data_IF_771821649125
#
_entry.id   IF_771821649125
#
_cell.length_a   1.000
_cell.length_b   1.000
_cell.length_c   1.000
_cell.angle_alpha   90.00
_cell.angle_beta   90.00
_cell.angle_gamma   90.00
#
_symmetry.space_group_name_H-M   'P 1'
#
loop_
_entity.id
_entity.type
_entity.pdbx_description
1 polymer ?
#
# COMPACT_ATOMS: atom_id res chain seq x y z
N UNK A 1 -1.49 6.93 -63.24
CA UNK A 1 -0.27 5.55 -62.58
C UNK A 1 -1.07 5.05 -61.33
N UNK A 2 -1.68 4.18 -61.00
CA UNK A 2 -2.82 2.75 -60.14
C UNK A 2 -1.58 3.33 -59.14
N UNK A 3 -2.36 3.43 -57.72
CA UNK A 3 -1.82 3.89 -56.46
C UNK A 3 -1.61 2.51 -55.91
N UNK A 4 -0.43 2.00 -55.58
CA UNK A 4 -0.31 0.46 -54.60
C UNK A 4 -0.78 0.20 -53.89
N UNK A 5 -1.57 -0.88 -53.77
CA UNK A 5 -2.76 -1.33 -52.82
C UNK A 5 -1.68 -2.20 -51.83
N UNK A 6 -2.06 -2.20 -50.76
CA UNK A 6 -1.75 -3.39 -49.80
C UNK A 6 -2.88 -3.63 -49.09
N UNK A 7 -3.16 -4.68 -48.33
CA UNK A 7 -3.96 -6.02 -47.74
C UNK A 7 -3.39 -5.61 -46.53
N UNK A 8 -4.26 -5.42 -45.67
CA UNK A 8 -4.22 -5.24 -44.16
C UNK A 8 -4.77 -6.40 -43.17
N UNK A 9 -4.46 -6.50 -42.09
CA UNK A 9 -4.77 -7.44 -41.10
C UNK A 9 -4.86 -6.66 -39.52
N UNK A 10 -5.88 -6.83 -38.58
CA UNK A 10 -5.67 -6.27 -37.28
C UNK A 10 -6.99 -7.03 -37.13
N UNK A 11 -5.87 -7.32 -35.59
CA UNK A 11 -7.48 -7.83 -34.16
C UNK A 11 -8.04 -6.92 -33.32
N UNK A 12 -8.94 -7.27 -32.84
CA UNK A 12 -9.93 -6.08 -31.86
C UNK A 12 -8.96 -5.77 -30.59
N UNK A 13 -8.28 -5.08 -30.63
CA UNK A 13 -7.34 -4.45 -28.95
C UNK A 13 -7.47 -2.92 -28.90
N UNK A 14 -8.43 -2.37 -28.31
CA UNK A 14 -8.46 -1.53 -27.85
C UNK A 14 -7.67 -0.74 -26.91
N UNK A 15 -6.87 0.81 -27.26
CA UNK A 15 -7.52 1.64 -27.93
C UNK A 15 -6.90 1.63 -29.15
N UNK A 16 -6.10 0.51 -29.65
CA UNK A 16 -5.66 0.68 -30.82
C UNK A 16 -6.19 0.38 -32.18
N UNK A 17 -7.36 -0.86 -32.11
CA UNK A 17 -8.39 -1.34 -33.24
C UNK A 17 -9.28 -1.56 -32.19
N UNK A 18 -10.43 -1.25 -33.01
CA UNK A 18 -11.88 -1.49 -32.31
C UNK A 18 -12.60 -1.77 -33.60
N UNK A 19 -14.00 -2.84 -33.71
CA UNK A 19 -14.84 -2.75 -34.50
C UNK A 19 -16.04 -2.16 -34.08
N UNK A 20 -16.75 -1.37 -35.46
CA UNK A 20 -17.57 -0.47 -34.93
C UNK A 20 -18.58 -1.60 -36.29
N UNK A 21 -19.47 -2.31 -35.38
CA UNK A 21 -20.67 -2.51 -36.40
C UNK A 21 -21.45 -1.46 -37.35
N UNK A 22 -21.51 -1.25 -38.82
CA UNK A 22 -22.06 -0.44 -39.94
C UNK A 22 -22.79 -0.90 -40.20
N UNK A 23 -24.15 -1.24 -39.96
CA UNK A 23 -24.64 -1.69 -40.80
C UNK A 23 -24.60 -3.35 -40.99
N UNK A 24 -24.75 -4.08 -41.88
CA UNK A 24 -23.67 -5.46 -42.45
C UNK A 24 -22.02 -5.26 -42.28
N UNK A 25 -21.61 -4.12 -42.23
CA UNK A 25 -19.90 -4.13 -42.20
C UNK A 25 -19.55 -3.57 -41.07
N UNK A 26 -18.18 -4.41 -40.50
CA UNK A 26 -17.45 -3.98 -39.72
C UNK A 26 -16.38 -2.95 -40.10
N UNK A 27 -16.38 -1.65 -39.31
CA UNK A 27 -15.63 -0.57 -39.55
C UNK A 27 -14.18 -0.45 -38.52
N UNK A 28 -12.86 -0.34 -39.39
CA UNK A 28 -12.06 -0.15 -37.98
C UNK A 28 -11.82 1.07 -37.78
N UNK A 29 -12.54 1.52 -36.08
CA UNK A 29 -11.91 2.30 -35.34
C UNK A 29 -11.32 2.37 -34.27
N UNK A 30 -10.69 3.31 -33.76
CA UNK A 30 -9.37 4.05 -33.21
C UNK A 30 -8.14 3.96 -33.46
N UNK A 31 -6.84 4.08 -32.98
CA UNK A 31 -5.66 4.69 -33.21
C UNK A 31 -4.86 4.34 -34.86
N UNK A 32 -5.36 2.81 -35.32
CA UNK A 32 -4.74 1.89 -36.36
C UNK A 32 -5.56 2.44 -37.58
N UNK A 33 -6.44 2.82 -37.23
CA UNK A 33 -7.68 3.79 -38.77
C UNK A 33 -6.44 5.11 -38.69
N UNK A 34 -6.62 5.74 -37.99
CA UNK A 34 -6.12 7.59 -38.06
C UNK A 34 -3.91 6.97 -38.59
N UNK A 35 -3.52 6.26 -38.09
CA UNK A 35 -2.33 5.91 -38.91
C UNK A 35 -2.57 5.58 -40.24
N UNK A 36 -3.25 4.30 -40.23
CA UNK A 36 -3.66 4.24 -42.04
C UNK A 36 -4.02 5.47 -43.02
N UNK A 37 -5.14 6.28 -42.70
CA UNK A 37 -4.93 7.34 -43.11
C UNK A 37 -3.83 8.16 -42.95
N UNK A 38 -3.43 8.79 -41.90
CA UNK A 38 -2.23 9.61 -42.60
C UNK A 38 -0.92 9.33 -43.20
N UNK A 39 -1.17 7.73 -43.37
CA UNK A 39 -0.10 6.98 -44.45
C UNK A 39 -0.60 7.19 -45.47
N UNK A 40 -1.75 7.02 -46.04
CA UNK A 40 -2.23 6.94 -47.27
C UNK A 40 -2.29 8.39 -47.84
N UNK A 41 -2.72 9.23 -47.20
CA UNK A 41 -2.79 10.44 -47.91
C UNK A 41 -1.12 11.02 -47.83
N UNK A 42 0.03 10.62 -47.02
CA UNK A 42 1.42 10.92 -47.27
C UNK A 42 2.02 10.10 -48.10
N UNK A 43 1.65 8.91 -48.46
CA UNK A 43 2.56 8.26 -49.52
C UNK A 43 1.58 7.62 -50.59
N UNK A 44 0.16 8.48 -50.69
CA UNK A 44 -0.71 7.96 -51.95
C UNK A 44 -0.97 6.46 -52.24
N UNK A 45 -0.75 6.03 -51.10
CA UNK A 45 -0.98 4.12 -51.09
C UNK A 45 -2.39 4.28 -50.74
N UNK A 46 -2.92 2.90 -51.05
CA UNK A 46 -4.15 2.39 -50.57
C UNK A 46 -4.01 0.95 -49.44
N UNK A 47 -4.85 1.09 -48.73
CA UNK A 47 -4.90 0.30 -47.78
C UNK A 47 -6.11 -0.84 -47.78
N UNK A 48 -6.21 -2.28 -47.87
CA UNK A 48 -7.51 -2.77 -47.63
C UNK A 48 -7.33 -3.27 -46.51
N UNK A 49 -8.01 -3.03 -45.16
CA UNK A 49 -8.65 -3.69 -44.02
C UNK A 49 -8.92 -4.37 -43.71
N UNK A 50 -8.80 -5.41 -43.02
CA UNK A 50 -9.78 -6.21 -43.09
C UNK A 50 -9.57 -7.02 -41.12
N UNK A 51 -10.68 -7.03 -40.21
CA UNK A 51 -10.39 -7.23 -39.27
C UNK A 51 -10.04 -9.11 -39.35
N UNK A 52 -9.36 -9.88 -38.25
CA UNK A 52 -8.63 -10.96 -38.24
C UNK A 52 -9.76 -11.93 -38.28
N UNK A 53 -10.10 -12.55 -38.66
CA UNK A 53 -11.36 -14.04 -38.94
C UNK A 53 -11.14 -14.85 -37.24
N UNK A 54 -9.99 -15.37 -36.64
CA UNK A 54 -9.90 -16.06 -35.97
C UNK A 54 -9.55 -14.91 -34.40
N UNK A 55 -9.72 -13.63 -34.48
CA UNK A 55 -9.61 -12.82 -33.68
C UNK A 55 -7.86 -12.71 -33.01
N UNK A 56 -7.52 -14.02 -33.06
CA UNK A 56 -5.83 -13.81 -32.87
C UNK A 56 -4.80 -12.92 -33.36
N UNK A 57 -3.52 -12.70 -31.95
CA UNK A 57 -2.33 -11.89 -32.79
C UNK A 57 -1.92 -12.94 -33.98
N UNK A 58 -1.58 -14.33 -33.01
CA UNK A 58 -0.83 -15.43 -33.22
C UNK A 58 0.25 -15.85 -32.61
N UNK A 59 0.31 -17.43 -32.40
CA UNK A 59 1.58 -17.82 -31.60
C UNK A 59 2.16 -19.07 -32.55
N UNK A 60 2.95 -19.38 -32.07
CA UNK A 60 3.87 -20.56 -32.92
C UNK A 60 2.89 -21.80 -32.05
N UNK A 61 2.34 -22.89 -33.49
CA UNK A 61 2.23 -24.00 -33.19
C UNK A 61 2.71 -25.21 -32.71
N UNK A 62 2.74 -26.01 -32.71
CA UNK A 62 3.76 -27.47 -32.75
C UNK A 62 4.07 -28.02 -34.09
N UNK A 63 3.22 -27.99 -35.12
CA UNK A 63 3.34 -27.78 -36.42
C UNK A 63 4.80 -27.23 -37.40
N UNK A 64 5.02 -26.11 -36.75
CA UNK A 64 6.13 -24.95 -36.78
C UNK A 64 5.67 -23.94 -37.66
N UNK A 65 4.00 -23.82 -37.82
CA UNK A 65 2.83 -22.92 -38.07
C UNK A 65 2.74 -21.77 -37.31
N UNK A 66 1.86 -20.50 -37.91
CA UNK A 66 1.53 -19.38 -37.17
C UNK A 66 0.51 -19.47 -37.46
N UNK A 67 -0.07 -19.46 -35.84
CA UNK A 67 -1.53 -18.94 -36.43
C UNK A 67 -1.86 -17.05 -35.82
N UNK A 68 -3.45 -16.81 -36.11
CA UNK A 68 -3.72 -15.60 -36.07
C UNK A 68 -3.30 -14.74 -37.22
N UNK A 69 -3.13 -13.41 -36.79
CA UNK A 69 -2.71 -12.58 -37.93
C UNK A 69 -1.28 -12.57 -38.19
N UNK A 70 -0.04 -12.84 -37.51
CA UNK A 70 1.29 -13.53 -37.80
C UNK A 70 1.00 -14.50 -38.79
N UNK A 71 0.15 -15.80 -38.28
CA UNK A 71 0.14 -16.17 -39.64
C UNK A 71 -0.55 -16.45 -40.96
N UNK A 72 -1.36 -15.28 -41.42
CA UNK A 72 -1.86 -14.46 -42.36
C UNK A 72 -0.84 -13.80 -42.89
N UNK A 73 0.24 -13.01 -42.24
CA UNK A 73 1.36 -12.65 -42.59
C UNK A 73 2.53 -13.75 -43.02
N UNK A 74 2.68 -14.78 -42.58
CA UNK A 74 3.33 -15.91 -43.03
C UNK A 74 3.14 -16.92 -44.28
N UNK A 75 1.64 -16.98 -44.08
CA UNK A 75 1.55 -17.40 -45.50
C UNK A 75 1.34 -16.59 -46.66
N UNK A 76 1.99 -15.58 -46.47
CA UNK A 76 1.65 -14.21 -47.28
C UNK A 76 -0.13 -13.81 -48.43
N UNK A 77 -0.38 -13.79 -47.19
CA UNK A 77 -2.25 -13.42 -47.63
C UNK A 77 -2.50 -11.85 -47.70
N UNK A 78 -1.54 -11.52 -46.67
CA UNK A 78 -1.60 -10.19 -46.59
C UNK A 78 0.19 -9.27 -46.21
N UNK A 79 0.20 -8.16 -46.73
CA UNK A 79 1.49 -7.40 -46.58
C UNK A 79 1.15 -6.79 -45.06
N UNK A 80 0.66 -6.09 -44.39
CA UNK A 80 0.83 -5.86 -43.71
C UNK A 80 -0.09 -6.24 -42.32
N UNK A 81 0.27 -6.38 -41.07
CA UNK A 81 -0.50 -6.69 -40.13
C UNK A 81 -0.07 -5.97 -38.53
N UNK A 82 -1.14 -5.33 -37.84
CA UNK A 82 -0.73 -5.11 -36.20
C UNK A 82 -1.93 -4.01 -36.16
N UNK A 83 -1.37 -3.50 -34.77
CA UNK A 83 -0.51 -3.23 -34.28
C UNK A 83 0.00 -4.63 -33.46
N UNK A 84 1.13 -4.48 -33.30
CA UNK A 84 1.82 -6.10 -32.74
C UNK A 84 2.71 -5.38 -31.40
N UNK A 85 2.69 -5.99 -30.30
CA UNK A 85 3.96 -5.97 -30.12
C UNK A 85 5.09 -6.91 -29.92
N UNK A 86 6.13 -6.14 -30.64
CA UNK A 86 7.22 -6.75 -31.38
C UNK A 86 8.27 -7.79 -30.07
N UNK A 87 8.17 -8.50 -31.00
CA UNK A 87 9.44 -9.65 -29.77
C UNK A 87 9.97 -10.64 -31.05
N UNK A 88 11.23 -11.12 -30.52
CA UNK A 88 11.90 -12.01 -31.34
C UNK A 88 11.60 -12.98 -31.92
N UNK A 89 10.92 -13.72 -31.66
CA UNK A 89 9.85 -15.31 -32.39
C UNK A 89 8.57 -14.53 -32.98
N UNK A 90 8.63 -13.02 -33.25
CA UNK A 90 7.87 -12.89 -34.01
C UNK A 90 8.47 -12.65 -35.01
N UNK A 91 9.78 -11.53 -34.95
CA UNK A 91 10.61 -11.12 -36.01
C UNK A 91 11.31 -12.13 -36.82
N UNK A 92 10.96 -13.09 -36.47
CA UNK A 92 11.63 -14.64 -37.16
C UNK A 92 10.80 -14.76 -38.28
N UNK A 93 9.41 -14.34 -38.36
CA UNK A 93 8.60 -14.36 -39.73
C UNK A 93 8.02 -13.54 -40.29
N UNK A 94 8.12 -12.01 -39.98
CA UNK A 94 8.26 -10.55 -39.76
C UNK A 94 8.87 -9.70 -39.74
N UNK A 95 9.04 -8.78 -40.82
CA UNK A 95 9.76 -7.23 -40.45
C UNK A 95 8.84 -5.88 -39.86
N UNK A 96 9.39 -5.71 -38.27
CA UNK A 96 8.53 -4.60 -37.67
C UNK A 96 9.13 -2.83 -38.11
N UNK A 97 8.31 -2.23 -38.38
CA UNK A 97 8.21 -0.95 -38.54
C UNK A 97 9.02 -0.41 -37.04
N UNK A 98 9.39 0.87 -37.70
CA UNK A 98 9.36 1.68 -36.57
C UNK A 98 8.13 1.54 -35.23
N UNK A 99 8.80 2.08 -34.09
CA UNK A 99 7.72 1.83 -32.84
C UNK A 99 6.87 2.79 -32.98
N UNK A 100 5.73 2.31 -33.02
CA UNK A 100 4.50 3.54 -32.80
C UNK A 100 4.07 3.99 -31.57
N UNK A 101 4.68 3.36 -30.37
CA UNK A 101 4.44 3.72 -28.72
C UNK A 101 5.08 2.31 -28.08
N UNK A 102 5.55 2.74 -27.38
CA UNK A 102 6.32 2.25 -26.20
C UNK A 102 5.47 1.17 -25.00
N UNK A 103 5.16 0.24 -25.10
CA UNK A 103 4.22 -0.58 -24.24
C UNK A 103 4.91 -0.61 -22.91
N UNK A 104 4.21 -0.95 -22.16
CA UNK A 104 4.55 -1.35 -20.86
C UNK A 104 3.53 -1.52 -20.27
N UNK A 105 3.96 -3.06 -18.93
CA UNK A 105 2.14 -3.50 -18.64
C UNK A 105 1.66 -2.56 -17.54
N UNK A 106 0.60 -2.45 -16.77
CA UNK A 106 -0.14 -2.13 -16.44
C UNK A 106 -1.18 -3.38 -15.64
N UNK A 107 -1.21 -2.64 -14.02
CA UNK A 107 -2.16 -3.68 -12.96
C UNK A 107 -2.78 -2.55 -12.64
N UNK A 108 -4.67 -3.20 -13.27
CA UNK A 108 -5.98 -2.98 -12.33
C UNK A 108 -6.15 -3.26 -11.17
N UNK A 109 -6.08 -2.63 -10.52
CA UNK A 109 -6.22 -2.80 -8.94
C UNK A 109 -6.94 -2.26 -8.32
N UNK A 110 -7.99 -2.83 -7.28
CA UNK A 110 -9.06 -2.35 -6.35
C UNK A 110 -8.32 -0.41 -5.72
N UNK A 111 -9.38 0.08 -5.11
CA UNK A 111 -8.66 1.10 -4.51
C UNK A 111 -9.19 0.81 -3.06
N UNK A 112 -8.68 0.95 -2.10
CA UNK A 112 -8.79 0.26 -0.54
C UNK A 112 -8.31 2.32 -0.04
N UNK A 113 -9.54 2.68 0.62
CA UNK A 113 -9.46 3.84 1.57
C UNK A 113 -8.20 3.60 2.73
N UNK A 114 -6.77 4.11 3.28
CA UNK A 114 -6.02 4.33 3.37
C UNK A 114 -6.77 4.12 5.27
N UNK A 115 -6.53 2.56 5.41
CA UNK A 115 -7.02 2.01 6.93
C UNK A 115 -6.83 3.39 8.31
N UNK A 116 -8.50 3.63 8.13
CA UNK A 116 -9.23 4.24 9.16
C UNK A 116 -9.10 3.32 10.54
N UNK A 117 -7.81 2.98 11.07
CA UNK A 117 -7.42 2.25 11.95
C UNK A 117 -7.92 3.28 13.33
N UNK A 118 -8.46 2.83 14.23
CA UNK A 118 -8.61 3.37 15.84
C UNK A 118 -7.49 3.57 16.22
N UNK A 119 -6.52 2.94 16.07
CA UNK A 119 -5.13 3.61 16.60
C UNK A 119 -3.88 4.16 15.48
N UNK A 120 -4.97 4.83 14.54
CA UNK A 120 -3.56 5.40 13.84
C UNK A 120 -2.44 6.18 14.01
N UNK A 121 -2.88 6.86 15.21
CA UNK A 121 -2.08 7.71 16.29
C UNK A 121 -1.02 6.82 16.93
N UNK A 122 -0.58 5.52 17.33
CA UNK A 122 0.07 5.06 17.35
C UNK A 122 0.89 4.46 16.66
N UNK A 123 0.29 4.16 15.23
CA UNK A 123 1.30 3.59 14.06
C UNK A 123 1.88 4.75 13.22
N UNK A 124 1.79 6.38 13.99
CA UNK A 124 2.38 7.69 13.78
C UNK A 124 4.18 7.24 14.00
N UNK A 125 4.79 6.66 14.87
CA UNK A 125 6.00 6.46 15.29
C UNK A 125 6.37 4.77 15.10
N UNK A 126 6.93 4.44 14.48
CA UNK A 126 7.83 3.00 14.47
C UNK A 126 7.48 2.74 15.77
N UNK A 127 7.94 1.14 16.06
CA UNK A 127 7.77 0.75 17.43
C UNK A 127 8.88 0.80 17.81
N UNK A 128 10.32 0.61 16.72
CA UNK A 128 11.33 0.93 17.37
C UNK A 128 11.66 2.32 18.28
N UNK A 129 10.85 3.53 17.25
CA UNK A 129 11.12 5.11 18.37
C UNK A 129 10.23 5.11 20.08
N UNK A 130 8.85 3.76 20.00
CA UNK A 130 8.24 4.07 20.80
C UNK A 130 9.25 3.40 22.14
N UNK A 131 10.05 1.79 21.48
CA UNK A 131 11.10 1.61 22.37
C UNK A 131 12.18 2.39 22.63
N UNK A 132 12.79 3.08 22.00
CA UNK A 132 14.07 4.22 22.16
C UNK A 132 12.94 5.43 23.79
N UNK A 133 12.14 6.26 23.30
CA UNK A 133 11.15 7.02 24.36
C UNK A 133 11.60 6.11 25.39
N UNK A 134 11.03 5.05 25.67
CA UNK A 134 11.01 4.28 26.70
C UNK A 134 12.09 4.10 27.59
N UNK A 135 13.17 3.62 26.82
CA UNK A 135 14.58 3.23 26.90
C UNK A 135 15.10 4.88 27.63
N UNK A 136 14.61 6.10 26.54
CA UNK A 136 15.22 7.12 27.58
C UNK A 136 14.74 7.98 28.88
N UNK A 137 13.35 7.35 29.03
CA UNK A 137 12.77 8.04 30.42
C UNK A 137 13.33 7.15 31.29
N UNK A 138 13.64 5.60 31.01
CA UNK A 138 14.28 5.40 32.26
C UNK A 138 15.45 5.64 32.32
N UNK A 139 16.60 5.78 31.36
CA UNK A 139 18.12 6.80 31.68
C UNK A 139 17.95 7.52 31.97
N UNK A 140 16.85 8.85 31.76
CA UNK A 140 17.14 10.18 32.91
C UNK A 140 16.52 10.00 34.25
N UNK A 141 15.71 8.90 34.32
CA UNK A 141 15.16 8.40 36.01
C UNK A 141 16.41 7.83 36.83
N UNK A 142 17.09 6.95 36.11
CA UNK A 142 18.21 6.63 36.65
C UNK A 142 19.08 7.76 36.91
N UNK A 143 19.93 8.55 35.91
CA UNK A 143 20.37 9.42 36.18
C UNK A 143 19.91 10.20 37.04
N UNK A 144 19.11 10.83 37.50
CA UNK A 144 18.12 11.78 38.63
C UNK A 144 17.92 10.99 39.79
N UNK A 145 17.95 9.64 40.10
CA UNK A 145 18.11 8.53 40.89
C UNK A 145 19.54 8.89 41.48
N UNK A 146 20.67 8.57 40.73
CA UNK A 146 22.01 8.86 40.88
C UNK A 146 22.25 9.87 41.48
N UNK A 147 21.61 11.22 40.86
CA UNK A 147 21.97 13.18 41.24
C UNK A 147 21.27 12.52 43.19
N UNK A 148 20.31 12.24 43.50
CA UNK A 148 19.67 11.95 44.60
C UNK A 148 20.51 11.56 45.29
N UNK A 149 21.27 9.91 45.13
CA UNK A 149 21.90 9.64 46.27
C UNK A 149 22.85 9.76 46.62
N UNK A 150 24.04 10.64 45.41
CA UNK A 150 25.00 11.65 45.70
C UNK A 150 24.54 12.34 46.46
N UNK A 151 24.30 13.33 46.09
CA UNK A 151 23.61 14.49 46.87
C UNK A 151 22.61 14.76 47.70
N UNK A 152 21.74 13.60 47.95
CA UNK A 152 21.22 14.43 49.48
C UNK A 152 21.41 12.76 50.57
N UNK A 153 22.55 12.99 51.19
CA UNK A 153 22.94 12.04 52.29
C UNK A 153 22.56 11.81 53.49
N UNK A 154 21.15 11.55 53.44
CA UNK A 154 20.16 11.35 54.40
C UNK A 154 19.14 10.49 54.44
N UNK A 155 18.71 10.18 53.41
CA UNK A 155 17.16 9.22 52.61
C UNK A 155 17.51 7.95 52.42
N UNK A 156 17.49 6.80 53.16
CA UNK A 156 17.33 5.46 52.76
C UNK A 156 16.10 5.05 52.00
N UNK A 157 15.87 5.60 51.14
CA UNK A 157 14.59 4.98 50.40
C UNK A 157 14.89 4.05 49.77
N UNK A 158 14.28 2.97 49.39
CA UNK A 158 14.34 1.98 48.92
C UNK A 158 14.42 2.41 47.28
N UNK A 159 15.38 2.34 46.90
CA UNK A 159 15.96 2.48 45.74
C UNK A 159 14.91 2.30 44.43
N UNK A 160 13.90 0.93 43.97
CA UNK A 160 13.31 0.88 43.19
C UNK A 160 12.21 2.00 43.53
N UNK A 161 11.31 2.41 44.31
CA UNK A 161 10.60 3.27 45.07
C UNK A 161 10.99 4.71 44.45
N UNK A 162 12.54 4.82 44.32
CA UNK A 162 12.80 6.14 44.20
C UNK A 162 12.87 6.48 42.43
N UNK A 163 13.39 4.95 41.88
CA UNK A 163 13.34 5.53 40.86
C UNK A 163 11.85 5.25 39.49
N UNK A 164 11.06 4.27 40.30
CA UNK A 164 9.58 4.69 39.51
C UNK A 164 8.95 5.66 39.57
N UNK A 165 9.13 6.69 40.79
CA UNK A 165 9.09 8.18 41.28
C UNK A 165 9.38 9.10 40.02
N UNK A 166 10.64 8.94 40.38
CA UNK A 166 11.21 9.65 38.77
C UNK A 166 11.37 9.41 37.63
N UNK A 167 11.13 7.73 37.41
CA UNK A 167 9.93 7.86 36.22
C UNK A 167 8.97 8.29 35.94
N UNK A 168 8.03 8.29 36.93
CA UNK A 168 6.71 8.74 36.93
C UNK A 168 6.71 10.54 36.50
N UNK A 169 7.72 11.17 37.12
CA UNK A 169 8.13 12.50 36.98
C UNK A 169 8.24 12.76 35.61
N UNK A 170 9.26 12.30 35.00
CA UNK A 170 9.74 12.11 33.42
C UNK A 170 8.40 11.72 32.56
N UNK A 171 7.71 10.65 32.86
CA UNK A 171 7.14 10.38 32.11
C UNK A 171 6.19 11.39 32.20
N UNK A 172 5.49 11.96 33.28
CA UNK A 172 4.30 13.51 33.19
C UNK A 172 4.83 14.45 31.97
N UNK A 173 6.20 14.85 32.17
CA UNK A 173 6.40 16.16 31.65
C UNK A 173 6.33 15.50 30.30
N UNK A 174 6.65 14.06 29.51
CA UNK A 174 6.54 13.86 28.10
C UNK A 174 4.96 14.15 27.43
N UNK A 175 4.22 14.06 28.43
CA UNK A 175 2.88 14.04 28.07
C UNK A 175 1.88 15.79 27.68
N UNK A 176 3.61 16.64 28.46
CA UNK A 176 3.01 17.71 29.06
C UNK A 176 1.70 18.36 30.37
N UNK A 177 1.85 17.54 30.43
CA UNK A 177 0.87 17.74 32.20
C UNK A 177 1.80 18.37 32.93
N UNK A 178 1.82 19.54 33.64
CA UNK A 178 2.71 20.26 34.48
C UNK A 178 3.17 18.86 35.61
N UNK A 179 4.39 18.43 35.77
CA UNK A 179 4.78 17.88 36.81
C UNK A 179 5.05 18.99 38.13
N UNK A 180 3.87 18.22 39.09
CA UNK A 180 2.97 19.55 39.47
C UNK A 180 4.10 20.74 40.44
N UNK A 181 3.88 21.69 40.48
CA UNK A 181 4.39 22.76 41.42
C UNK A 181 5.91 22.06 41.72
N UNK A 182 7.03 23.24 42.08
CA UNK A 182 8.26 22.77 42.55
C UNK A 182 7.90 22.17 44.13
N UNK A 183 6.19 21.97 44.66
CA UNK A 183 6.50 21.39 46.04
C UNK A 183 5.92 19.63 45.64
N UNK A 184 6.26 18.68 44.54
CA UNK A 184 6.36 17.13 44.67
C UNK A 184 7.98 16.91 45.21
N UNK A 185 7.80 16.54 46.38
CA UNK A 185 8.64 16.02 47.53
C UNK A 185 10.15 15.11 46.51
N UNK A 186 9.65 14.79 45.23
CA UNK A 186 10.87 14.41 44.16
C UNK A 186 11.77 15.22 43.62
N UNK A 187 10.89 16.54 43.27
CA UNK A 187 11.70 17.97 43.01
C UNK A 187 12.25 18.14 43.74
N UNK A 188 11.79 18.64 45.10
CA UNK A 188 12.02 19.55 46.23
C UNK A 188 13.25 19.62 46.74
N UNK A 189 13.71 17.89 47.15
CA UNK A 189 15.53 18.14 47.25
C UNK A 189 16.42 18.39 46.15
N UNK A 190 16.36 18.08 45.07
CA UNK A 190 17.19 18.31 44.14
C UNK A 190 17.31 19.40 43.37
N UNK A 191 15.90 20.25 42.53
CA UNK A 191 15.67 21.04 42.35
C UNK A 191 16.89 22.16 42.19
N UNK A 192 17.48 22.50 43.71
CA UNK A 192 18.56 23.41 43.95
C UNK A 192 19.96 22.82 43.46
N UNK A 193 20.30 21.61 42.71
CA UNK A 193 21.30 21.39 42.57
C UNK A 193 21.55 21.27 40.78
N UNK A 194 22.77 22.01 40.41
CA UNK A 194 22.79 22.48 39.06
C UNK A 194 22.86 21.46 38.25
N UNK A 195 23.76 20.20 38.38
CA UNK A 195 23.50 19.05 37.72
C UNK A 195 22.14 18.63 36.87
N UNK A 196 20.88 18.63 38.11
CA UNK A 196 19.85 18.66 37.77
C UNK A 196 18.86 19.03 36.73
N UNK A 197 19.25 20.40 37.04
CA UNK A 197 18.77 21.63 36.02
C UNK A 197 19.47 21.50 34.99
N UNK A 198 20.37 21.12 34.30
CA UNK A 198 21.26 20.74 33.40
C UNK A 198 20.83 19.49 32.80
N UNK A 199 20.34 18.61 33.37
CA UNK A 199 19.39 17.33 33.28
C UNK A 199 18.31 17.72 32.70
N UNK A 200 17.38 18.50 33.15
CA UNK A 200 16.22 18.46 33.11
C UNK A 200 15.97 19.39 31.65
N UNK A 201 16.70 20.44 32.08
CA UNK A 201 17.01 21.19 30.72
C UNK A 201 17.46 20.19 29.22
N UNK A 202 18.13 19.21 29.57
CA UNK A 202 18.63 18.33 28.30
C UNK A 202 17.05 17.25 27.89
N UNK A 203 16.27 17.36 29.15
CA UNK A 203 14.87 16.47 29.17
C UNK A 203 14.25 17.24 28.43
N UNK A 204 14.05 18.43 28.81
CA UNK A 204 13.38 19.56 28.60
C UNK A 204 13.05 19.65 26.88
N UNK A 205 14.46 20.13 26.39
CA UNK A 205 14.74 20.70 25.09
C UNK A 205 14.67 19.00 24.20
N UNK A 206 15.50 18.61 24.33
CA UNK A 206 15.74 17.24 23.44
C UNK A 206 14.87 16.37 23.37
N UNK A 207 14.32 15.46 24.06
CA UNK A 207 13.29 14.61 24.32
C UNK A 207 11.96 14.70 24.16
N UNK A 208 11.49 15.98 24.99
CA UNK A 208 10.40 16.34 25.21
C UNK A 208 9.58 17.31 24.46
N UNK A 209 10.48 18.33 23.53
CA UNK A 209 10.14 19.38 22.29
C UNK A 209 10.13 18.43 20.95
N UNK A 210 11.09 17.88 21.06
CA UNK A 210 11.27 16.93 19.46
C UNK A 210 10.16 15.90 19.62
N UNK A 211 10.04 15.02 20.50
CA UNK A 211 9.02 13.92 20.63
C UNK A 211 7.65 14.57 20.14
N UNK A 212 7.01 15.92 21.05
CA UNK A 212 5.68 16.12 20.74
C UNK A 212 5.71 16.80 19.82
N UNK A 213 6.18 17.76 19.45
CA UNK A 213 6.11 18.49 17.66
C UNK A 213 6.31 17.40 17.13
N UNK A 214 7.37 16.55 16.59
CA UNK A 214 6.90 15.85 15.33
C UNK A 214 5.84 14.59 15.42
N UNK A 215 5.45 14.33 16.82
CA UNK A 215 4.43 13.50 16.71
C UNK A 215 2.81 14.47 16.41
N UNK A 216 2.93 15.70 16.79
CA UNK A 216 1.88 16.66 16.35
C UNK A 216 1.76 16.88 14.88
N UNK A 217 3.07 17.23 13.93
CA UNK A 217 3.19 17.32 12.99
C UNK A 217 2.77 15.94 12.25
N UNK A 218 3.40 14.99 12.54
CA UNK A 218 3.14 13.94 11.84
C UNK A 218 1.52 13.45 12.05
N UNK A 219 0.90 13.44 13.08
CA UNK A 219 -0.62 13.11 13.62
C UNK A 219 -1.30 14.28 12.59
N UNK A 220 -1.32 15.08 11.96
CA UNK A 220 -1.77 16.46 11.31
C UNK A 220 -1.77 16.22 10.30
N UNK A 221 -0.52 15.94 9.50
CA UNK A 221 -0.06 15.67 7.93
C UNK A 221 -1.06 14.04 7.99
N UNK A 222 -1.12 13.26 8.98
CA UNK A 222 -1.45 11.74 8.30
C UNK A 222 -3.13 11.86 8.33
N UNK A 223 -3.10 12.76 9.25
CA UNK A 223 -5.29 12.97 8.97
C UNK A 223 -5.65 14.42 7.97
N UNK A 224 -5.01 15.22 7.68
CA UNK A 224 -5.10 15.88 6.62
C UNK A 224 -4.89 15.44 5.07
N UNK A 225 -4.63 14.32 5.12
CA UNK A 225 -4.54 13.38 3.46
C UNK A 225 -5.16 12.19 3.50
N UNK A 226 -6.43 11.94 3.12
CA UNK A 226 -7.06 10.90 2.75
C UNK A 226 -6.74 10.01 1.88
N UNK A 227 -5.63 9.24 2.23
CA UNK A 227 -4.93 9.12 0.92
C UNK A 227 -5.48 7.78 0.75
N UNK A 228 -6.20 7.48 -0.80
CA UNK A 228 -6.29 6.23 -1.19
C UNK A 228 -5.04 5.59 -1.78
N UNK A 229 -5.20 4.19 -1.49
CA UNK A 229 -4.12 3.02 -1.91
C UNK A 229 -4.56 2.15 -2.76
N UNK A 230 -3.87 1.54 -3.71
CA UNK A 230 -4.14 0.36 -4.57
C UNK A 230 -3.68 -0.65 -3.29
N UNK A 231 -4.79 -1.57 -3.83
CA UNK A 231 -4.80 -3.06 -3.05
C UNK A 231 -3.42 -3.66 -3.33
N UNK A 232 -2.90 -3.49 -4.32
CA UNK A 232 -1.34 -4.08 -5.16
C UNK A 232 -0.88 -2.63 -5.40
N UNK A 233 0.59 -2.32 -5.87
CA UNK A 233 1.16 -1.49 -6.01
C UNK A 233 2.12 -2.05 -7.35
N UNK A 234 3.03 -2.94 -6.77
CA UNK A 234 3.86 -3.45 -7.38
C UNK A 234 3.79 -5.23 -7.34
N UNK A 235 4.99 -5.89 -8.48
CA UNK A 235 4.45 -7.24 -8.61
C UNK A 235 4.94 -7.66 -7.38
N UNK A 236 6.60 -7.29 -6.67
CA UNK A 236 6.81 -7.68 -5.35
C UNK A 236 5.87 -7.88 -4.30
N UNK A 237 4.90 -6.83 -3.81
CA UNK A 237 3.76 -7.03 -3.15
C UNK A 237 2.83 -7.75 -3.80
N UNK A 238 2.53 -7.90 -5.07
CA UNK A 238 1.79 -9.41 -5.35
C UNK A 238 2.20 -10.56 -4.91
N UNK A 239 3.31 -10.74 -5.03
CA UNK A 239 4.46 -12.14 -4.93
C UNK A 239 4.42 -12.47 -3.24
N UNK A 240 3.59 -11.36 -1.96
CA UNK A 240 4.30 -11.59 -0.96
C UNK A 240 1.79 -12.14 -0.57
N UNK A 241 1.62 -11.77 -1.24
CA UNK A 241 -0.11 -11.27 -1.28
C UNK A 241 -0.98 -12.50 -2.01
N UNK A 242 -0.75 -14.08 -1.35
CA UNK A 242 -1.29 -14.90 -1.84
C UNK A 242 -2.65 -15.55 -1.89
N UNK A 243 -3.73 -14.31 -1.16
CA UNK A 243 -4.73 -14.54 -1.29
C UNK A 243 -5.63 -13.51 -2.58
N UNK A 244 -4.65 -12.66 -3.51
CA UNK A 244 -4.91 -11.94 -4.51
C UNK A 244 -4.75 -12.88 -6.08
N UNK A 245 -5.81 -13.08 -6.92
CA UNK A 245 -5.77 -13.68 -8.31
C UNK A 245 -5.50 -12.85 -9.04
N UNK A 246 -4.47 -13.18 -9.77
CA UNK A 246 -3.82 -12.59 -11.09
C UNK A 246 -4.27 -12.74 -12.48
N UNK A 247 -4.79 -12.31 -12.55
CA UNK A 247 -5.62 -12.31 -14.28
C UNK A 247 -4.80 -11.85 -15.64
N UNK A 248 -4.82 -12.41 -16.47
CA UNK A 248 -4.42 -12.09 -17.83
C UNK A 248 -4.75 -12.55 -19.29
N UNK A 249 -4.37 -11.36 -20.39
CA UNK A 249 -4.89 -12.37 -21.70
C UNK A 249 -4.35 -13.70 -22.11
N UNK A 250 -4.82 -15.08 -22.63
CA UNK A 250 -3.82 -15.87 -22.94
C UNK A 250 -3.47 -15.36 -24.60
N UNK A 251 -2.51 -15.81 -24.78
CA UNK A 251 -1.94 -15.70 -26.45
C UNK A 251 -1.48 -14.42 -26.41
N UNK A 252 -1.43 -13.13 -25.45
CA UNK A 252 -0.63 -11.93 -25.22
C UNK A 252 0.58 -12.04 -25.06
N UNK A 253 1.27 -10.81 -24.90
CA UNK A 253 2.65 -10.55 -24.78
C UNK A 253 3.09 -10.47 -24.09
N UNK A 254 2.49 -10.14 -23.16
CA UNK A 254 2.27 -10.07 -21.41
C UNK A 254 2.29 -11.50 -20.64
N UNK A 255 1.41 -12.59 -21.75
CA UNK A 255 2.03 -14.12 -20.98
C UNK A 255 2.94 -14.82 -21.42
N UNK A 256 3.71 -14.14 -22.91
CA UNK A 256 5.05 -14.11 -23.22
C UNK A 256 6.08 -13.56 -22.13
N UNK A 257 6.03 -12.72 -21.97
CA UNK A 257 6.94 -12.08 -20.36
C UNK A 257 6.99 -12.88 -19.71
N UNK A 258 5.70 -13.79 -18.74
CA UNK A 258 6.08 -14.26 -17.68
C UNK A 258 6.59 -15.66 -17.55
N UNK A 259 6.49 -16.00 -18.88
CA UNK A 259 6.81 -17.04 -19.11
C UNK A 259 7.99 -17.52 -19.21
N UNK A 260 8.90 -16.45 -20.39
CA UNK A 260 9.86 -16.26 -20.28
C UNK A 260 10.96 -15.73 -19.12
N UNK A 261 10.57 -15.00 -18.12
CA UNK A 261 11.18 -14.12 -16.84
C UNK A 261 11.23 -15.36 -15.97
N UNK A 262 12.64 -15.64 -15.14
CA UNK A 262 13.06 -16.64 -14.44
C UNK A 262 12.40 -16.04 -13.00
N UNK A 263 12.93 -15.14 -12.73
CA UNK A 263 12.32 -14.30 -11.49
C UNK A 263 10.74 -14.20 -11.40
N UNK A 264 9.78 -13.83 -12.34
CA UNK A 264 8.39 -14.23 -11.98
C UNK A 264 7.74 -15.52 -12.48
N UNK A 265 8.33 -16.61 -12.59
CA UNK A 265 7.72 -18.11 -13.04
C UNK A 265 6.74 -18.11 -12.31
N UNK A 266 6.80 -17.57 -10.79
CA UNK A 266 5.96 -18.29 -9.79
C UNK A 266 5.04 -17.81 -9.99
N UNK A 267 5.07 -16.59 -10.29
CA UNK A 267 3.55 -15.88 -10.44
C UNK A 267 3.24 -16.26 -12.05
N UNK A 268 3.33 -16.94 -12.80
CA UNK A 268 3.03 -16.98 -14.07
C UNK A 268 2.47 -18.96 -13.43
N UNK A 269 3.17 -19.84 -12.88
CA UNK A 269 2.15 -20.90 -12.53
C UNK A 269 1.45 -20.92 -11.65
N UNK A 270 1.05 -19.75 -10.96
CA UNK A 270 -0.48 -18.95 -10.34
C UNK A 270 -1.17 -18.47 -11.36
N UNK A 271 -0.95 -18.07 -12.06
CA UNK A 271 -2.01 -17.32 -13.22
C UNK A 271 -2.32 -18.71 -14.17
N UNK A 272 -1.46 -19.46 -14.12
CA UNK A 272 -2.00 -20.51 -15.28
C UNK A 272 -2.88 -21.79 -13.87
N UNK A 273 -2.40 -21.70 -13.12
CA UNK A 273 -3.54 -22.80 -12.18
C UNK A 273 -4.60 -22.38 -11.78
N UNK A 274 -5.20 -21.12 -12.26
CA UNK A 274 -6.65 -20.51 -11.74
C UNK A 274 -7.35 -20.53 -12.94
N UNK A 275 -6.56 -20.86 -14.17
CA UNK A 275 -7.29 -20.80 -15.43
C UNK A 275 -7.93 -19.75 -16.03
N UNK A 276 -8.26 -18.36 -14.89
CA UNK A 276 -9.18 -17.41 -15.70
C UNK A 276 -8.74 -16.74 -16.69
N UNK A 277 -8.89 -16.68 -17.90
CA UNK A 277 -8.56 -16.25 -19.06
C UNK A 277 -8.90 -15.03 -19.00
N UNK A 278 -8.65 -13.73 -19.06
CA UNK A 278 -9.31 -12.12 -19.23
C UNK A 278 -10.26 -12.38 -20.66
N UNK A 279 -11.21 -12.46 -21.12
CA UNK A 279 -11.69 -11.98 -22.46
C UNK A 279 -12.57 -11.15 -22.40
N UNK A 280 -12.99 -10.22 -24.00
CA UNK A 280 -13.61 -9.07 -23.54
C UNK A 280 -15.14 -9.61 -23.10
N UNK A 281 -15.55 -10.85 -23.07
CA UNK A 281 -17.00 -11.13 -22.41
C UNK A 281 -16.73 -10.98 -20.81
N UNK A 282 -15.97 -11.10 -20.46
CA UNK A 282 -15.65 -11.70 -18.89
C UNK A 282 -15.08 -10.13 -18.40
N UNK A 283 -15.13 -9.38 -18.93
CA UNK A 283 -14.41 -7.88 -18.53
C UNK A 283 -15.47 -7.27 -17.31
N UNK A 284 -16.53 -7.19 -17.66
CA UNK A 284 -17.24 -6.57 -16.62
C UNK A 284 -17.63 -7.58 -14.96
N UNK A 285 -17.39 -8.98 -14.80
CA UNK A 285 -17.39 -10.09 -13.92
C UNK A 285 -15.74 -9.40 -13.26
N UNK A 286 -14.57 -9.09 -13.83
CA UNK A 286 -13.33 -9.70 -13.94
C UNK A 286 -13.34 -8.07 -12.73
N UNK A 287 -13.59 -6.74 -13.54
CA UNK A 287 -14.02 -5.76 -12.82
C UNK A 287 -14.06 -5.66 -11.43
N UNK A 288 -15.60 -5.75 -11.29
CA UNK A 288 -16.00 -6.55 -10.16
C UNK A 288 -15.40 -6.77 -8.63
N UNK A 289 -14.96 -8.01 -9.41
CA UNK A 289 -13.80 -9.19 -8.45
C UNK A 289 -12.31 -7.74 -8.20
N UNK A 290 -11.86 -7.18 -9.12
CA UNK A 290 -11.33 -6.77 -8.98
C UNK A 290 -11.67 -5.68 -7.57
N UNK A 291 -12.63 -4.89 -7.95
CA UNK A 291 -13.03 -4.10 -7.00
C UNK A 291 -13.31 -4.59 -5.95
N UNK A 292 -13.42 -5.73 -5.35
CA UNK A 292 -13.91 -5.99 -4.45
C UNK A 292 -12.52 -6.65 -3.48
N UNK A 293 -10.98 -6.12 -4.34
CA UNK A 293 -9.79 -6.37 -4.20
C UNK A 293 -9.45 -7.87 -4.23
N UNK A 294 -10.23 -8.78 -4.83
CA UNK A 294 -9.90 -10.32 -4.83
C UNK A 294 -9.44 -10.89 -5.81
N UNK A 295 -9.20 -10.16 -6.91
CA UNK A 295 -8.32 -9.99 -8.32
C UNK A 295 -7.93 -9.06 -8.95
N UNK A 296 -6.75 -9.17 -9.62
CA UNK A 296 -6.28 -8.07 -10.30
C UNK A 296 -5.91 -8.61 -11.60
N UNK A 297 -6.00 -7.24 -12.63
CA UNK A 297 -5.54 -7.61 -14.32
C UNK A 297 -4.12 -6.98 -14.86
N UNK A 298 -3.65 -7.86 -15.04
CA UNK A 298 -2.30 -7.60 -15.55
C UNK A 298 -2.36 -7.69 -17.28
N UNK A 299 -2.35 -6.64 -17.96
CA UNK A 299 -2.24 -5.98 -19.39
C UNK A 299 -1.38 -5.22 -19.58
N UNK A 300 -1.52 -4.72 -21.04
CA UNK A 300 -1.01 -3.36 -21.70
C UNK A 300 -1.22 -1.95 -21.13
N UNK A 301 -0.42 -1.47 -20.40
CA UNK A 301 -0.61 -0.10 -19.96
C UNK A 301 -2.19 0.61 -20.01
N UNK A 302 -1.60 0.77 -21.64
CA UNK A 302 -2.98 1.68 -22.24
C UNK A 302 -4.22 1.07 -22.50
N UNK A 303 -4.13 -0.32 -22.85
CA UNK A 303 -4.72 -1.26 -22.41
C UNK A 303 -5.69 -1.32 -20.96
N UNK A 304 -5.32 -1.07 -20.03
CA UNK A 304 -5.61 -0.98 -18.90
C UNK A 304 -6.58 0.56 -18.75
N UNK A 305 -5.62 1.24 -19.12
CA UNK A 305 -6.33 2.59 -18.87
C UNK A 305 -7.60 2.69 -19.68
N UNK A 306 -7.78 2.26 -20.70
CA UNK A 306 -8.94 2.21 -21.69
C UNK A 306 -10.34 1.24 -20.99
N UNK A 307 -9.82 -0.14 -20.09
CA UNK A 307 -10.45 -0.77 -19.61
C UNK A 307 -11.15 0.26 -18.35
N UNK A 308 -10.12 0.75 -17.39
CA UNK A 308 -10.67 1.78 -16.39
C UNK A 308 -11.65 2.86 -16.48
N UNK A 309 -11.39 3.54 -18.05
CA UNK A 309 -11.66 4.80 -18.33
C UNK A 309 -13.18 4.22 -18.98
N UNK A 310 -13.54 2.88 -19.64
CA UNK A 310 -14.62 2.35 -19.80
C UNK A 310 -15.49 2.14 -18.41
N UNK A 311 -14.66 1.32 -17.41
CA UNK A 311 -15.70 1.09 -16.31
C UNK A 311 -16.11 2.51 -15.56
N UNK A 312 -15.51 3.96 -15.51
CA UNK A 312 -15.70 4.70 -14.73
C UNK A 312 -17.08 4.95 -16.01
N UNK A 313 -16.31 5.23 -17.09
CA UNK A 313 -17.64 5.76 -18.20
C UNK A 313 -19.12 5.29 -17.67
N UNK A 314 -19.09 3.98 -17.42
CA UNK A 314 -20.58 3.02 -17.42
C UNK A 314 -20.90 3.41 -15.52
N UNK A 315 -20.03 3.07 -14.97
CA UNK A 315 -20.84 2.94 -13.18
C UNK A 315 -20.82 4.54 -12.89
N UNK A 316 -20.21 5.42 -13.43
CA UNK A 316 -19.72 6.84 -12.82
C UNK A 316 -18.77 7.16 -11.01
N UNK A 317 -17.82 5.77 -11.13
CA UNK A 317 -17.22 5.55 -9.40
C UNK A 317 -15.93 5.74 -10.02
N UNK A 318 -15.21 5.67 -9.40
CA UNK A 318 -13.18 5.69 -9.08
C UNK A 318 -13.03 4.22 -7.85
N UNK A 319 -13.46 3.29 -8.16
CA UNK A 319 -12.97 2.26 -7.27
C UNK A 319 -11.79 1.94 -7.75
N UNK A 320 -11.23 2.24 -8.64
CA UNK A 320 -10.17 1.04 -9.48
C UNK A 320 -9.00 2.24 -9.82
N UNK A 321 -7.95 1.28 -9.49
CA UNK A 321 -6.21 2.33 -10.25
C UNK A 321 -5.85 1.53 -11.02
N UNK A 322 -5.32 2.14 -11.71
CA UNK A 322 -3.92 1.47 -12.71
C UNK A 322 -2.37 1.99 -12.13
N UNK A 323 -1.62 0.68 -12.14
CA UNK A 323 -0.54 1.16 -12.14
C UNK A 323 0.32 0.80 -13.13
N UNK A 324 1.56 1.30 -13.18
CA UNK A 324 2.46 1.23 -13.94
C UNK A 324 3.48 0.63 -13.79
N UNK A 325 3.42 -0.97 -14.64
CA UNK A 325 4.94 -1.78 -14.28
C UNK A 325 6.20 -2.00 -15.11
N UNK A 326 7.24 -1.96 -14.59
CA UNK A 326 8.43 -1.24 -14.98
C UNK A 326 9.04 -3.36 -15.24
N UNK A 327 8.13 -4.20 -15.70
CA UNK A 327 8.35 -5.19 -16.39
C UNK A 327 7.88 -5.25 -17.58
N UNK A 328 8.89 -5.97 -18.43
CA UNK A 328 8.44 -6.46 -19.73
C UNK A 328 8.28 -5.20 -20.87
N UNK A 329 8.78 -4.36 -20.76
CA UNK A 329 9.01 -2.93 -21.85
C UNK A 329 8.87 -3.46 -23.33
N UNK A 330 8.18 -3.21 -24.10
CA UNK A 330 8.12 -3.46 -25.21
C UNK A 330 7.46 -2.20 -26.18
N UNK A 331 8.07 -2.19 -27.52
CA UNK A 331 7.50 -1.47 -28.48
C UNK A 331 6.43 -2.11 -28.78
N UNK A 332 5.39 -1.19 -29.60
CA UNK A 332 4.36 -1.23 -30.47
C UNK A 332 4.59 -1.11 -32.26
N UNK A 333 4.68 -2.20 -33.05
CA UNK A 333 4.80 -1.75 -34.25
C UNK A 333 3.84 -2.36 -34.89
N UNK A 334 3.93 -2.05 -36.54
CA UNK A 334 3.43 -2.50 -37.59
C UNK A 334 4.16 -3.80 -37.91
N UNK A 335 3.65 -4.83 -38.41
CA UNK A 335 4.69 -6.17 -39.01
C UNK A 335 4.64 -6.23 -40.33
N UNK A 336 5.46 -6.05 -41.69
CA UNK A 336 5.63 -6.21 -42.62
C UNK A 336 5.95 -7.73 -42.98
N UNK A 337 4.91 -8.30 -43.72
CA UNK A 337 5.52 -9.28 -44.54
C UNK A 337 7.23 -9.26 -44.86
N UNK A 338 7.81 -10.45 -44.98
CA UNK A 338 9.31 -10.88 -44.84
C UNK A 338 9.96 -10.58 -46.40
N UNK A 339 10.76 -9.86 -46.74
CA UNK A 339 11.07 -9.78 -48.12
C UNK A 339 9.70 -8.57 -48.65
N UNK A 340 9.34 -7.05 -48.08
CA UNK A 340 8.92 -6.11 -49.01
C UNK A 340 10.11 -5.77 -48.98
N UNK A 341 9.85 -4.39 -50.35
CA UNK A 341 11.01 -4.12 -51.13
C UNK A 341 11.44 -2.84 -49.79
N UNK A 342 12.30 -3.42 -49.43
CA UNK A 342 13.56 -1.80 -49.32
C UNK A 342 13.21 -0.60 -48.97
N UNK A 343 12.86 -0.12 -50.04
CA UNK A 343 12.46 1.06 -50.62
C UNK A 343 11.02 1.83 -49.39
N UNK A 344 10.20 0.89 -49.87
CA UNK A 344 8.68 0.94 -49.40
C UNK A 344 8.54 0.96 -47.62
N UNK A 345 9.53 -0.32 -47.18
CA UNK A 345 9.60 -0.11 -45.70
C UNK A 345 10.00 1.30 -45.20
N UNK A 346 10.44 1.51 -46.05
CA UNK A 346 12.13 3.21 -45.73
C UNK A 346 10.73 3.94 -45.77
N UNK A 347 10.27 4.19 -46.31
CA UNK A 347 8.89 4.87 -47.19
C UNK A 347 7.88 5.61 -45.85
N UNK A 348 7.75 3.99 -45.58
CA UNK A 348 6.41 3.67 -44.44
C UNK A 348 6.74 4.32 -42.99
N UNK A 349 8.52 3.52 -42.60
CA UNK A 349 9.18 3.88 -41.09
C UNK A 349 9.62 5.70 -41.21
N UNK A 350 9.40 6.19 -42.67
CA UNK A 350 10.18 7.62 -42.05
C UNK A 350 8.82 8.35 -42.78
N UNK A 351 7.63 8.04 -42.60
CA UNK A 351 6.61 8.65 -42.30
C UNK A 351 5.96 8.28 -41.02
N UNK A 352 6.67 7.64 -40.63
CA UNK A 352 5.70 6.42 -38.86
C UNK A 352 6.55 7.64 -38.10
N UNK A 353 7.49 7.96 -38.19
CA UNK A 353 8.21 8.66 -37.94
C UNK A 353 8.32 10.11 -37.52
N UNK A 354 7.75 10.40 -38.52
CA UNK A 354 7.13 12.21 -38.44
C UNK A 354 5.68 12.12 -37.53
N UNK A 355 5.32 11.06 -37.62
CA UNK A 355 3.76 10.79 -36.93
C UNK A 355 4.22 10.60 -35.55
N UNK A 356 5.05 10.29 -35.04
CA UNK A 356 5.69 10.31 -33.57
C UNK A 356 6.37 11.18 -33.28
N UNK A 357 6.88 11.89 -34.10
CA UNK A 357 7.95 12.71 -33.38
C UNK A 357 6.74 14.68 -33.59
N UNK A 358 5.80 14.84 -34.34
CA UNK A 358 4.34 15.10 -34.30
C UNK A 358 3.35 15.44 -33.18
N UNK A 359 4.02 14.16 -32.28
CA UNK A 359 2.87 13.84 -31.17
C UNK A 359 1.43 13.32 -31.56
N UNK A 360 1.23 12.60 -33.04
CA UNK A 360 -0.41 12.51 -33.55
C UNK A 360 -0.57 11.46 -32.68
N UNK A 361 0.21 10.56 -32.36
CA UNK A 361 -0.15 9.24 -31.67
C UNK A 361 -0.27 9.44 -30.23
N UNK A 362 -0.11 10.40 -29.68
CA UNK A 362 -0.46 10.39 -28.28
C UNK A 362 -1.46 11.47 -28.21
N UNK A 363 -2.01 12.37 -29.02
CA UNK A 363 -2.89 12.78 -29.06
C UNK A 363 -4.62 12.29 -29.46
N UNK A 364 -4.39 10.87 -30.18
CA UNK A 364 -4.96 10.09 -30.91
C UNK A 364 -5.61 8.98 -29.56
N UNK A 365 -4.86 8.81 -28.89
CA UNK A 365 -4.45 8.08 -27.91
C UNK A 365 -5.78 8.68 -26.65
N UNK A 366 -4.56 9.76 -26.19
CA UNK A 366 -5.25 10.60 -25.24
C UNK A 366 -7.20 10.48 -25.45
N UNK A 367 -7.38 10.75 -26.40
CA UNK A 367 -8.90 10.64 -27.04
C UNK A 367 -9.69 9.68 -25.81
N UNK A 368 -9.39 8.46 -25.87
CA UNK A 368 -9.73 7.16 -25.58
C UNK A 368 -9.97 7.19 -24.02
N UNK A 369 -8.94 7.57 -23.16
CA UNK A 369 -8.68 7.07 -21.94
C UNK A 369 -9.08 8.77 -21.10
N UNK A 370 -9.59 9.76 -21.79
CA UNK A 370 -9.91 10.85 -20.97
C UNK A 370 -10.68 11.05 -19.85
N UNK A 371 -11.58 10.26 -19.88
CA UNK A 371 -12.57 10.27 -18.41
C UNK A 371 -11.68 9.77 -17.60
N UNK A 372 -11.04 8.78 -17.22
CA UNK A 372 -10.36 8.11 -16.31
C UNK A 372 -9.34 8.76 -15.70
N UNK A 373 -8.56 9.83 -16.33
CA UNK A 373 -7.86 11.31 -15.73
C UNK A 373 -8.50 11.78 -14.70
N UNK A 374 -9.68 11.79 -14.51
CA UNK A 374 -10.65 12.46 -13.76
C UNK A 374 -10.53 11.72 -11.92
N UNK A 375 -10.37 10.00 -12.60
CA UNK A 375 -10.23 9.53 -11.15
C UNK A 375 -8.62 9.35 -10.74
N UNK A 376 -7.85 9.84 -11.26
CA UNK A 376 -6.46 10.04 -11.32
C UNK A 376 -5.93 11.43 -11.14
N UNK A 377 -6.66 12.23 -11.03
CA UNK A 377 -6.21 13.88 -10.17
C UNK A 377 -6.66 13.28 -8.48
N UNK A 378 -5.68 13.71 -7.96
CA UNK A 378 -5.93 13.84 -6.43
C UNK A 378 -6.93 14.39 -6.09
N UNK A 379 -7.61 13.70 -5.32
CA UNK A 379 -9.15 14.14 -4.45
C UNK A 379 -8.81 15.51 -4.10
N UNK A 380 -10.26 16.90 -4.53
CA UNK A 380 -9.60 17.85 -4.00
C UNK A 380 -9.38 17.93 -2.38
N UNK A 381 -8.78 19.00 -2.14
CA UNK A 381 -8.19 20.00 -1.14
C UNK A 381 -9.07 19.72 0.00
N UNK A 382 -10.35 18.98 -0.41
CA UNK A 382 -11.49 19.33 0.84
C UNK A 382 -11.09 18.46 1.97
N UNK A 383 -10.33 18.71 2.83
CA UNK A 383 -10.18 18.54 4.30
C UNK A 383 -11.42 17.72 5.21
N UNK A 384 -11.45 16.66 4.80
CA UNK A 384 -13.24 16.05 5.23
C UNK A 384 -12.36 16.36 7.31
N UNK A 385 -13.78 16.44 7.80
CA UNK A 385 -13.99 16.43 9.34
C UNK A 385 -13.45 14.89 10.02
N UNK A 386 -13.00 15.02 10.97
CA UNK A 386 -12.60 14.07 12.03
C UNK A 386 -13.76 13.31 12.26
N UNK A 387 -14.21 11.67 11.92
CA UNK A 387 -15.17 11.52 12.80
C UNK A 387 -14.75 10.68 13.98
N UNK A 388 -15.96 10.46 14.77
CA UNK A 388 -15.49 9.44 16.11
C UNK A 388 -14.75 8.16 15.75
N UNK A 389 -15.28 7.74 14.69
CA UNK A 389 -14.33 6.00 14.37
C UNK A 389 -13.07 6.24 14.43
N UNK A 390 -12.81 7.76 13.99
CA UNK A 390 -11.14 7.99 13.94
C UNK A 390 -10.07 8.16 15.42
N UNK A 391 -11.46 8.59 16.13
CA UNK A 391 -10.66 9.02 17.88
C UNK A 391 -11.29 7.38 18.59
N UNK A 392 -11.98 6.63 18.28
CA UNK A 392 -12.17 5.66 19.31
C UNK A 392 -11.17 4.72 19.87
N UNK A 393 -9.92 4.85 19.00
CA UNK A 393 -9.57 4.12 20.14
C UNK A 393 -8.55 4.59 21.39
N UNK A 394 -8.66 6.14 21.65
CA UNK A 394 -8.51 6.84 22.57
C UNK A 394 -9.21 6.96 23.69
N UNK A 395 -10.71 6.54 23.15
CA UNK A 395 -11.83 5.60 24.85
C UNK A 395 -11.48 4.70 24.57
N UNK A 396 -11.20 3.67 23.80
CA UNK A 396 -11.00 2.43 24.41
C UNK A 396 -9.75 2.05 25.54
N UNK A 397 -8.12 2.94 25.11
CA UNK A 397 -7.48 3.33 26.26
C UNK A 397 -8.07 3.67 27.62
N UNK A 398 -8.71 4.46 27.48
CA UNK A 398 -9.31 5.34 28.64
C UNK A 398 -9.92 4.37 29.43
N UNK A 399 -10.81 3.39 28.70
CA UNK A 399 -11.74 2.90 29.21
C UNK A 399 -11.12 1.71 29.96
N UNK A 400 -10.23 0.93 29.20
CA UNK A 400 -9.41 0.16 29.66
C UNK A 400 -8.43 0.46 30.76
N UNK A 401 -7.70 1.29 30.81
CA UNK A 401 -7.03 2.29 31.99
C UNK A 401 -7.96 2.10 33.18
N UNK A 402 -9.42 2.28 33.34
CA UNK A 402 -10.15 2.76 34.22
C UNK A 402 -10.44 1.46 34.94
N UNK A 403 -10.74 0.37 33.93
CA UNK A 403 -11.06 -1.00 34.39
C UNK A 403 -9.77 -1.76 35.04
N UNK A 404 -8.69 -1.28 34.35
CA UNK A 404 -7.44 -2.02 35.16
C UNK A 404 -7.01 -1.60 36.54
N UNK A 405 -7.49 0.06 36.76
CA UNK A 405 -7.33 0.71 38.28
C UNK A 405 -8.58 0.92 39.21
N UNK A 406 -9.51 0.58 38.64
CA UNK A 406 -11.00 -0.36 39.91
C UNK A 406 -9.94 -1.75 40.45
N UNK A 407 -9.92 -2.59 38.77
CA UNK A 407 -9.20 -3.80 39.28
C UNK A 407 -8.12 -4.07 40.43
N UNK A 408 -7.16 -2.99 40.38
CA UNK A 408 -6.32 -2.96 41.51
C UNK A 408 -6.63 -2.54 42.72
N UNK A 409 -7.33 -1.36 43.02
CA UNK A 409 -8.17 -0.94 43.89
C UNK A 409 -8.88 -1.87 44.59
N UNK A 410 -9.46 -3.23 43.81
CA UNK A 410 -10.09 -4.35 45.13
C UNK A 410 -8.72 -4.84 44.91
N UNK A 411 -8.05 -5.27 44.62
CA UNK A 411 -6.69 -6.30 44.95
C UNK A 411 -6.34 -5.52 46.21
N UNK A 412 -5.88 -4.14 46.14
CA UNK A 412 -5.32 -3.15 47.13
C UNK A 412 -6.27 -3.19 48.51
N UNK A 413 -7.29 -3.45 48.51
CA UNK A 413 -8.37 -3.49 49.28
C UNK A 413 -8.49 -5.08 50.03
N UNK A 414 -8.12 -5.65 49.00
CA UNK A 414 -8.57 -7.21 49.63
C UNK A 414 -7.18 -7.55 50.11
N UNK A 415 -5.81 -6.64 50.06
CA UNK A 415 -4.49 -7.03 50.55
C UNK A 415 -4.72 -6.61 52.16
N UNK A 416 -5.23 -4.90 52.04
CA UNK A 416 -5.16 -3.88 53.56
C UNK A 416 -5.44 -5.10 54.06
N UNK A 417 -7.03 -5.63 54.17
CA UNK A 417 -8.25 -6.60 54.72
C UNK A 417 -7.39 -7.64 55.38
N UNK A 418 -6.21 -7.86 54.51
CA UNK A 418 -5.73 -9.64 54.88
C UNK A 418 -4.57 -8.64 55.82
N UNK A 419 -4.00 -7.76 55.57
CA UNK A 419 -2.75 -7.32 56.60
C UNK A 419 -3.36 -6.95 57.91
N UNK A 420 -4.39 -6.20 57.81
CA UNK A 420 -5.17 -5.51 59.36
C UNK A 420 -5.56 -6.91 59.96
N UNK A 421 -5.78 -8.05 59.39
CA UNK A 421 -6.40 -9.45 60.11
C UNK A 421 -4.89 -10.08 60.73
N UNK A 422 -3.52 -9.82 59.87
CA UNK A 422 -2.70 -10.30 60.20
C UNK A 422 -2.26 -9.67 61.63
N UNK A 423 -1.87 -8.39 61.18
CA UNK A 423 -2.00 -7.63 62.84
C UNK A 423 -2.66 -7.84 63.65
N UNK A 424 -4.32 -7.74 63.38
CA UNK A 424 -4.97 -7.79 64.97
C UNK A 424 -4.78 -9.58 65.70
N UNK A 425 -4.39 -10.51 65.41
CA UNK A 425 -3.78 -11.62 65.25
C UNK A 425 -2.66 -11.88 66.22
N UNK A 426 -1.59 -11.05 65.58
CA UNK A 426 -0.47 -10.44 66.41
C UNK A 426 -0.42 -9.94 67.44
N UNK A 427 -1.19 -8.90 67.18
CA UNK A 427 -1.58 -8.28 68.76
C UNK A 427 -2.48 -8.77 69.90
N UNK A 428 -3.41 -9.71 69.43
CA UNK A 428 -4.26 -10.85 70.27
C UNK A 428 -2.81 -11.91 70.72
N UNK A 429 -1.65 -12.22 70.17
CA UNK A 429 -0.98 -13.23 70.52
C UNK A 429 -0.17 -12.88 71.58
N UNK A 430 0.72 -11.48 71.56
CA UNK A 430 1.14 -10.56 72.63
C UNK A 430 0.42 -9.82 73.83
N UNK A 431 -1.07 -10.16 73.94
CA UNK A 431 -1.47 -10.23 74.58
C UNK A 431 -1.82 -11.31 75.65
N UNK A 432 -1.95 -12.14 74.97
CA UNK A 432 -1.85 -13.72 76.05
C UNK A 432 -0.35 -13.86 76.93
N UNK A 433 0.46 -13.31 76.36
CA UNK A 433 1.70 -13.67 77.19
C UNK A 433 2.06 -12.68 78.48
N UNK A 434 0.89 -11.99 78.53
CA UNK A 434 1.61 -10.56 79.51
C UNK A 434 0.37 -10.84 80.93
N UNK A 435 -0.27 -12.01 80.38
CA UNK A 435 -1.60 -12.11 82.11
C UNK A 435 -0.11 -12.49 83.13
N UNK A 436 -0.38 -12.29 84.48
CA UNK A 436 0.63 -12.68 85.48
C UNK A 436 -0.14 -13.62 85.88
N UNK A 437 0.39 -14.97 86.57
CA UNK A 437 0.04 -16.31 87.61
C UNK A 437 -0.94 -15.47 88.88
N UNK A 438 -1.39 -15.44 89.43
CA UNK A 438 -2.60 -15.07 90.75
C UNK A 438 -3.42 -16.17 90.70
N UNK A 439 -2.60 -16.67 92.09
CA UNK A 439 -3.97 -17.90 92.77
C UNK A 439 -3.29 -19.13 93.24
N UNK A 440 -3.47 -19.54 93.88
CA UNK A 440 -3.29 -19.35 95.20
C UNK A 440 -2.99 -20.52 96.64
N UNK A 441 -2.68 -19.46 98.18
CA UNK A 441 -3.17 -20.38 98.73
C UNK A 441 -3.53 -19.69 100.12
N UNK A 442 -5.06 -20.55 100.37
CA UNK A 442 -5.54 -19.94 101.64
C UNK A 442 -5.35 -21.17 102.82
N UNK A 443 -5.87 -20.56 104.09
CA UNK A 443 -6.12 -20.98 105.26
C UNK A 443 -5.39 -20.80 106.93
N UNK A 444 -5.90 -20.16 107.28
CA UNK A 444 -5.74 -20.43 109.02
C UNK A 444 -6.02 -19.30 109.82
N UNK A 445 -7.19 -19.52 110.63
CA UNK A 445 -7.22 -19.13 111.72
C UNK A 445 -6.21 -18.26 112.95
N UNK A 446 -7.12 -17.18 113.76
CA UNK A 446 -7.08 -17.44 115.06
C UNK A 446 -5.58 -16.79 115.78
N UNK A 447 -6.93 -15.87 116.57
CA UNK A 447 -6.07 -14.89 117.98
C UNK A 447 -5.04 -14.52 118.06
N UNK A 448 -5.53 -12.99 118.46
CA UNK A 448 -6.12 -12.53 119.78
C UNK A 448 -4.18 -11.24 120.07
N UNK A 449 -5.02 -10.09 120.65
CA UNK A 449 -4.21 -8.88 121.17
C UNK A 449 -3.41 -7.76 120.59
#
# INVERSE_FOLDING_TARGET
>A
MQRPTYKVRYTEWPPWAMDIPVGNKTILYGVLKDVFEALSYSLNYQFEIHSQVDHQFGALQTDGSYSGMLGALHKKEVDIAGPFVASEQRAAVAEFTNCLEFSKLGIITGIVSSDRNMFLYAKVFTWKVWLSLLMTIIGVALVAALIYNVSVNGWKHNQISLLSRYFWVFWSFLIGHDAGTTNHWALINIWNKESFRILLAAWLLGPVINSLFSFQGSITSTFAITKLRPVIADLDELSQKTNIIPVTTKGSAVQICFMTSPDHAHLWKRMENNSIIFSAETVAETMTKIEKGTHILIVDYIYALNIASNYVKRTGRCSVQVEELLFCQNFIALALRKGTEVTTMRRINTRLTYIIQAKLTDRWMNRVYTNYTHCTRQPSEESKPLSITDILGGFVIWGVGITISILLLIVEIGKNKRDRKLIKNENSLSAISIAPLAESEAIGENNRF
#
